data_IF_444792996580
#
_entry.id   IF_444792996580
#
_cell.length_a   1.000
_cell.length_b   1.000
_cell.length_c   1.000
_cell.angle_alpha   90.00
_cell.angle_beta   90.00
_cell.angle_gamma   90.00
#
_symmetry.space_group_name_H-M   'P 1'
#
loop_
_entity.id
_entity.type
_entity.pdbx_description
1 polymer ?
#
# COMPACT_ATOMS: atom_id res chain seq x y z
N UNK A 1 17.98 4.83 13.29
CA UNK A 1 18.34 5.98 12.40
C UNK A 1 17.63 7.32 13.34
N UNK A 2 18.05 8.67 12.95
CA UNK A 2 17.56 9.76 13.08
C UNK A 2 16.73 9.77 12.17
N UNK A 3 15.07 9.93 12.22
CA UNK A 3 14.32 11.00 11.69
C UNK A 3 14.16 12.04 11.27
N UNK A 4 14.07 12.28 10.22
CA UNK A 4 14.17 13.89 9.78
C UNK A 4 12.64 14.98 9.94
N UNK A 5 11.52 14.29 9.81
CA UNK A 5 10.57 15.05 9.33
C UNK A 5 10.22 15.79 8.07
N UNK A 6 11.27 15.40 7.50
CA UNK A 6 11.31 16.18 5.80
C UNK A 6 10.91 15.11 5.04
N UNK A 7 10.11 15.90 3.62
CA UNK A 7 10.04 15.00 2.32
C UNK A 7 11.11 14.60 1.93
N UNK A 8 10.57 13.44 1.01
CA UNK A 8 12.56 12.62 1.00
C UNK A 8 12.33 12.51 -0.67
N UNK A 9 12.89 13.79 -1.32
CA UNK A 9 12.45 13.84 -3.15
C UNK A 9 13.63 13.15 -3.95
N UNK A 10 13.53 12.01 -4.09
CA UNK A 10 14.72 11.48 -5.43
C UNK A 10 16.20 11.11 -4.47
N UNK A 11 15.75 10.46 -3.19
CA UNK A 11 16.57 10.47 -2.16
C UNK A 11 17.24 11.45 -1.20
N UNK A 12 17.02 13.09 -1.63
CA UNK A 12 17.10 13.81 -0.98
C UNK A 12 16.22 14.74 -0.23
N UNK A 13 16.70 15.16 1.40
CA UNK A 13 15.74 15.66 2.55
C UNK A 13 14.92 17.02 1.70
N UNK A 14 13.90 17.57 1.76
CA UNK A 14 13.38 18.64 1.66
C UNK A 14 12.09 19.02 2.75
N UNK A 15 12.44 20.36 3.16
CA UNK A 15 11.34 20.76 4.08
C UNK A 15 11.26 22.35 3.94
N UNK A 16 10.23 22.38 2.67
CA UNK A 16 10.16 24.26 2.45
C UNK A 16 8.67 24.43 3.19
N UNK A 17 8.03 23.58 3.84
CA UNK A 17 6.43 23.88 4.64
C UNK A 17 7.13 24.80 6.01
N UNK A 18 6.07 25.36 6.22
CA UNK A 18 6.32 25.75 7.73
C UNK A 18 5.06 25.03 8.53
N UNK A 19 4.26 24.23 7.66
CA UNK A 19 2.58 23.76 8.24
C UNK A 19 3.96 22.27 8.97
N UNK A 20 3.44 21.90 10.34
CA UNK A 20 3.70 20.87 11.05
C UNK A 20 2.72 19.96 11.26
N UNK A 21 3.39 18.74 11.18
CA UNK A 21 2.13 17.78 12.70
C UNK A 21 3.26 16.78 13.39
N UNK A 22 2.46 16.13 14.35
CA UNK A 22 3.22 15.19 14.67
C UNK A 22 2.51 13.88 14.61
N UNK A 23 3.20 12.87 14.96
CA UNK A 23 2.95 11.55 15.22
C UNK A 23 2.12 11.40 15.97
N UNK A 24 1.35 10.57 16.87
CA UNK A 24 0.67 10.30 18.47
C UNK A 24 0.86 8.90 18.36
N UNK A 25 1.01 8.66 19.70
CA UNK A 25 1.06 7.19 19.99
C UNK A 25 -0.30 6.81 21.12
N UNK A 26 -0.88 6.13 19.96
CA UNK A 26 -2.18 6.14 20.32
C UNK A 26 -2.71 5.43 22.06
N UNK A 27 -1.60 4.57 21.98
CA UNK A 27 -2.06 3.72 23.53
C UNK A 27 -1.59 4.69 24.70
N UNK A 28 -1.05 5.93 24.53
CA UNK A 28 -0.90 6.75 25.43
C UNK A 28 -1.50 7.81 25.05
N UNK A 29 -1.64 8.44 24.00
CA UNK A 29 -2.16 9.93 23.74
C UNK A 29 -0.49 10.78 23.76
N UNK A 30 0.22 10.52 23.88
CA UNK A 30 1.57 10.98 23.48
C UNK A 30 2.12 11.40 22.68
N UNK A 31 2.49 12.77 22.02
CA UNK A 31 2.89 13.27 20.84
C UNK A 31 4.35 12.58 20.67
N UNK A 32 4.86 11.54 19.43
CA UNK A 32 6.04 11.30 18.95
C UNK A 32 7.08 12.35 18.33
N UNK A 33 8.50 12.27 18.48
CA UNK A 33 8.99 13.50 17.57
C UNK A 33 9.51 12.13 16.41
N UNK A 34 10.04 12.92 15.35
CA UNK A 34 9.93 14.08 15.37
C UNK A 34 8.60 15.11 14.89
N UNK A 35 8.92 16.64 14.50
CA UNK A 35 7.90 16.94 14.08
C UNK A 35 7.88 16.33 12.31
N UNK A 36 6.81 16.38 11.81
CA UNK A 36 6.76 16.56 10.12
C UNK A 36 6.11 17.48 9.50
N UNK A 37 7.24 18.02 8.40
CA UNK A 37 6.32 18.93 7.63
C UNK A 37 5.50 18.37 6.59
N UNK A 38 4.42 19.27 6.28
CA UNK A 38 2.77 19.14 5.56
C UNK A 38 4.32 19.38 3.95
N UNK A 39 3.87 18.71 3.10
CA UNK A 39 4.62 19.12 1.67
C UNK A 39 3.61 20.31 1.03
N UNK A 40 4.91 20.93 0.89
CA UNK A 40 4.82 22.18 -0.38
C UNK A 40 4.10 21.57 -1.42
N UNK A 41 3.27 22.95 -2.23
CA UNK A 41 3.11 22.28 -4.10
C UNK A 41 4.07 22.20 -4.50
N UNK A 42 5.53 23.09 -4.22
CA UNK A 42 6.63 23.25 -5.16
C UNK A 42 6.93 21.66 -5.00
N UNK A 43 7.37 21.18 -3.54
CA UNK A 43 7.98 19.99 -2.99
C UNK A 43 7.11 18.46 -3.86
N UNK A 44 5.51 18.89 -4.25
CA UNK A 44 4.89 17.77 -5.15
C UNK A 44 5.21 18.05 -6.79
N UNK A 45 5.65 19.46 -6.92
CA UNK A 45 6.01 19.41 -8.16
C UNK A 45 7.40 18.88 -8.46
N UNK A 46 8.03 18.94 -7.59
CA UNK A 46 9.56 18.80 -7.65
C UNK A 46 9.64 17.12 -7.27
N UNK A 47 9.03 16.66 -6.64
CA UNK A 47 8.61 14.84 -7.11
C UNK A 47 7.89 14.51 -8.05
N UNK A 48 7.54 14.82 -8.82
CA UNK A 48 6.63 14.35 -9.81
C UNK A 48 7.67 14.76 -10.93
N UNK A 49 8.35 15.94 -10.95
CA UNK A 49 9.14 16.17 -12.15
C UNK A 49 10.51 15.06 -11.80
N UNK A 50 11.22 14.85 -10.91
CA UNK A 50 12.15 13.75 -10.64
C UNK A 50 11.51 12.50 -11.09
N UNK A 51 10.37 11.72 -10.51
CA UNK A 51 9.85 10.57 -11.26
C UNK A 51 9.63 10.16 -12.54
N UNK A 52 8.90 11.81 -13.04
CA UNK A 52 9.34 11.65 -14.98
C UNK A 52 10.48 11.74 -15.10
N UNK A 53 11.65 12.90 -14.63
CA UNK A 53 12.44 12.25 -15.63
C UNK A 53 13.18 11.35 -15.08
N UNK A 54 13.15 10.26 -14.12
CA UNK A 54 13.49 8.95 -14.28
C UNK A 54 12.92 7.80 -14.91
N UNK A 55 11.53 7.94 -15.34
CA UNK A 55 11.13 7.10 -16.07
C UNK A 55 11.71 6.64 -17.34
N UNK A 56 12.56 7.39 -18.53
CA UNK A 56 12.84 6.93 -19.52
C UNK A 56 14.04 6.45 -19.07
N UNK A 57 14.72 6.11 -17.96
CA UNK A 57 15.62 5.48 -17.75
C UNK A 57 15.73 4.42 -17.04
N UNK A 58 14.26 4.15 -16.06
CA UNK A 58 14.06 3.34 -15.58
C UNK A 58 13.47 1.97 -15.89
N UNK A 59 12.04 2.45 -16.66
CA UNK A 59 11.34 1.31 -18.09
C UNK A 59 12.15 1.07 -19.07
N UNK A 60 13.21 1.33 -18.86
CA UNK A 60 14.41 0.34 -19.49
C UNK A 60 15.14 -0.17 -19.34
N UNK A 61 14.87 -0.52 -17.90
CA UNK A 61 16.11 -1.32 -17.08
C UNK A 61 15.56 -2.99 -17.42
N UNK A 62 16.71 -3.32 -17.35
CA UNK A 62 15.93 -5.13 -17.35
C UNK A 62 15.61 -5.80 -16.35
N UNK A 63 14.66 -6.87 -16.38
CA UNK A 63 13.88 -7.41 -15.67
C UNK A 63 14.79 -7.88 -14.72
N UNK A 64 15.86 -8.50 -14.30
CA UNK A 64 16.35 -8.60 -13.29
C UNK A 64 17.15 -7.85 -12.53
N UNK A 65 17.59 -6.57 -13.21
CA UNK A 65 18.08 -4.78 -12.43
C UNK A 65 16.87 -4.85 -11.90
N UNK A 66 15.83 -4.42 -12.42
CA UNK A 66 14.32 -4.54 -11.60
C UNK A 66 14.58 -5.77 -10.22
N UNK A 67 14.40 -6.74 -10.39
CA UNK A 67 14.49 -7.89 -9.68
C UNK A 67 15.45 -7.48 -8.31
N UNK A 68 16.91 -7.51 -8.68
CA UNK A 68 17.63 -7.34 -7.78
C UNK A 68 17.86 -6.18 -6.86
N UNK A 69 17.20 -4.56 -7.44
CA UNK A 69 16.50 -4.04 -6.63
C UNK A 69 15.58 -4.05 -5.69
N UNK A 70 14.35 -4.75 -5.89
CA UNK A 70 13.81 -5.47 -5.30
C UNK A 70 13.96 -6.24 -3.80
N UNK A 71 14.97 -7.12 -4.27
CA UNK A 71 15.44 -7.61 -3.14
C UNK A 71 16.32 -6.99 -2.21
N UNK A 72 16.85 -6.09 -2.76
CA UNK A 72 17.79 -4.97 -2.13
C UNK A 72 17.36 -4.36 -1.45
N UNK A 73 16.07 -3.91 -1.68
CA UNK A 73 15.05 -3.37 -0.56
C UNK A 73 14.60 -4.30 0.59
N UNK A 74 14.24 -5.34 0.76
CA UNK A 74 14.32 -6.53 1.22
C UNK A 74 15.64 -6.54 2.28
N UNK A 75 16.32 -6.12 1.87
CA UNK A 75 17.84 -6.25 2.32
C UNK A 75 17.96 -4.95 3.44
N UNK A 76 17.64 -3.56 3.24
CA UNK A 76 17.81 -2.90 3.17
C UNK A 76 16.81 -2.30 4.80
N UNK A 77 15.15 -3.26 4.16
CA UNK A 77 13.90 -2.90 4.94
C UNK A 77 14.94 -4.39 6.68
N UNK A 78 15.39 -4.97 6.34
CA UNK A 78 15.65 -6.32 7.40
C UNK A 78 17.05 -5.18 7.79
N UNK A 79 17.87 -4.51 7.51
CA UNK A 79 18.60 -4.01 7.76
C UNK A 79 18.21 -3.05 9.08
N UNK A 80 17.12 -2.39 8.77
CA UNK A 80 16.53 -1.35 9.79
C UNK A 80 16.45 -1.64 10.98
N UNK A 81 16.30 -3.04 11.61
CA UNK A 81 16.23 -4.05 12.34
C UNK A 81 14.84 -3.33 13.39
N UNK A 82 15.38 -3.87 14.72
CA UNK A 82 14.36 -3.37 15.83
C UNK A 82 13.42 -2.38 15.65
N UNK A 83 14.50 -1.20 15.74
CA UNK A 83 14.18 0.46 15.74
C UNK A 83 12.88 0.65 14.51
N UNK A 84 12.84 0.08 13.74
CA UNK A 84 11.55 -0.17 12.69
C UNK A 84 10.69 -0.50 13.67
N UNK A 85 10.71 -1.38 13.89
CA UNK A 85 9.59 -2.22 14.41
C UNK A 85 8.95 -1.26 15.58
N UNK A 86 9.79 -0.94 16.69
CA UNK A 86 10.01 0.27 17.64
C UNK A 86 9.12 1.43 17.65
N UNK A 87 9.53 1.85 16.30
CA UNK A 87 8.92 2.89 16.00
C UNK A 87 7.01 2.91 15.46
N UNK A 88 6.96 1.78 14.33
CA UNK A 88 5.93 1.11 13.83
C UNK A 88 4.86 1.17 15.41
N UNK A 89 5.27 0.38 15.95
CA UNK A 89 4.08 -0.27 17.55
C UNK A 89 4.13 0.91 17.84
N UNK A 90 5.05 1.94 18.23
CA UNK A 90 4.69 3.17 18.91
C UNK A 90 3.80 4.18 18.38
N UNK A 91 3.82 4.54 16.93
CA UNK A 91 2.72 5.13 16.14
C UNK A 91 1.44 4.38 15.75
N UNK A 92 1.17 2.69 15.74
CA UNK A 92 0.22 2.32 15.77
C UNK A 92 -0.21 1.47 17.03
N UNK A 93 0.39 1.81 18.23
CA UNK A 93 -0.29 0.87 19.28
C UNK A 93 0.14 -0.68 18.81
N UNK A 94 0.39 -1.18 17.90
CA UNK A 94 0.28 -2.90 17.89
C UNK A 94 1.61 -3.51 18.72
N UNK A 95 1.31 -4.77 19.07
CA UNK A 95 2.21 -5.37 19.22
C UNK A 95 3.57 -5.91 18.64
N UNK A 96 4.70 -6.06 19.52
CA UNK A 96 5.82 -5.54 18.22
C UNK A 96 5.36 -7.02 17.20
N UNK A 97 5.08 -8.38 18.00
CA UNK A 97 4.90 -9.64 17.25
C UNK A 97 4.28 -9.27 16.18
N UNK A 98 3.03 -8.37 15.74
CA UNK A 98 2.32 -7.65 14.80
C UNK A 98 2.73 -6.97 13.72
N UNK A 99 3.69 -6.43 14.18
CA UNK A 99 4.68 -5.48 13.37
C UNK A 99 6.13 -6.35 12.56
N UNK A 100 6.19 -7.65 13.31
CA UNK A 100 7.20 -8.33 12.83
C UNK A 100 6.49 -9.18 11.46
N UNK A 101 5.71 -9.55 12.00
CA UNK A 101 4.59 -10.28 11.07
C UNK A 101 4.45 -9.65 9.95
N UNK A 102 4.21 -8.11 9.92
CA UNK A 102 4.08 -7.50 9.06
C UNK A 102 5.07 -7.17 8.35
N UNK A 103 5.83 -6.80 8.64
CA UNK A 103 7.47 -7.15 8.05
C UNK A 103 7.66 -8.05 7.20
N UNK A 104 7.14 -9.47 7.78
CA UNK A 104 7.92 -10.34 6.93
C UNK A 104 6.66 -10.66 6.09
N UNK A 105 5.23 -10.04 5.76
CA UNK A 105 4.68 -10.39 5.01
C UNK A 105 4.75 -9.45 3.52
N UNK A 106 5.54 -8.19 4.16
CA UNK A 106 6.12 -7.14 2.89
C UNK A 106 6.83 -7.66 1.97
N UNK A 107 8.12 -8.16 3.38
CA UNK A 107 9.35 -9.00 2.50
C UNK A 107 9.04 -10.13 1.42
N UNK A 108 8.16 -10.92 1.92
CA UNK A 108 7.05 -11.91 0.88
C UNK A 108 6.68 -11.20 -0.36
N UNK A 109 5.82 -10.46 -0.16
CA UNK A 109 5.04 -9.88 -1.57
C UNK A 109 6.11 -9.21 -2.33
N UNK A 110 7.39 -8.45 -2.00
CA UNK A 110 8.67 -7.57 -2.93
C UNK A 110 9.25 -8.79 -3.30
N UNK A 111 9.65 -9.94 -2.51
CA UNK A 111 10.17 -10.90 -3.16
C UNK A 111 9.74 -11.48 -4.24
N UNK A 112 7.68 -11.94 -4.34
CA UNK A 112 7.13 -11.89 -4.83
C UNK A 112 6.54 -11.82 -6.26
N UNK A 113 6.75 -9.79 -6.03
CA UNK A 113 7.44 -9.09 -7.47
C UNK A 113 8.58 -9.51 -8.22
N UNK A 114 9.57 -9.71 -7.46
CA UNK A 114 10.82 -10.25 -8.48
C UNK A 114 10.93 -11.23 -8.89
N UNK A 115 10.59 -12.38 -8.16
CA UNK A 115 10.32 -13.58 -8.72
C UNK A 115 9.06 -13.09 -10.56
N UNK A 116 8.08 -12.55 -9.88
CA UNK A 116 6.99 -12.43 -11.69
C UNK A 116 7.53 -11.76 -12.38
N UNK A 117 8.74 -10.64 -12.38
CA UNK A 117 9.10 -10.07 -13.16
C UNK A 117 10.45 -10.63 -13.92
N UNK A 118 10.72 -11.40 -13.27
CA UNK A 118 12.06 -12.21 -13.62
C UNK A 118 11.23 -13.76 -14.99
N UNK A 119 10.72 -14.08 -14.37
CA UNK A 119 9.52 -15.17 -14.72
C UNK A 119 9.07 -14.69 -16.20
N UNK A 120 8.71 -13.38 -16.28
CA UNK A 120 8.25 -12.27 -17.68
C UNK A 120 7.23 -12.79 -18.16
N UNK A 121 5.96 -13.27 -17.58
CA UNK A 121 4.65 -13.77 -18.86
C UNK A 121 3.85 -12.81 -18.20
N UNK A 122 4.15 -11.34 -17.63
CA UNK A 122 3.08 -11.01 -16.95
C UNK A 122 3.20 -8.87 -17.97
N UNK A 123 3.80 -9.52 -18.87
CA UNK A 123 4.15 -8.71 -20.21
C UNK A 123 3.23 -8.43 -20.93
N UNK A 124 2.39 -10.29 -20.86
CA UNK A 124 1.77 -10.56 -21.97
C UNK A 124 1.91 -10.34 -23.28
N UNK A 125 3.12 -10.72 -23.90
CA UNK A 125 3.79 -10.43 -24.94
C UNK A 125 2.81 -11.41 -26.03
N UNK A 126 2.73 -10.68 -27.32
CA UNK A 126 1.61 -11.47 -28.36
C UNK A 126 2.31 -11.01 -29.49
N UNK A 127 2.13 -12.33 -30.24
CA UNK A 127 2.89 -11.95 -32.00
C UNK A 127 2.17 -12.68 -32.74
N UNK A 128 1.18 -11.94 -33.42
CA UNK A 128 -0.05 -12.39 -34.41
C UNK A 128 0.88 -12.27 -35.98
N UNK A 129 0.88 -13.49 -36.82
CA UNK A 129 2.06 -13.20 -37.68
C UNK A 129 0.93 -12.83 -39.19
N UNK A 130 1.74 -12.67 -39.73
CA UNK A 130 1.29 -11.81 -40.98
C UNK A 130 0.64 -12.91 -42.12
N UNK A 131 -0.34 -12.40 -42.61
CA UNK A 131 -1.22 -13.40 -43.74
C UNK A 131 -1.06 -12.95 -44.92
N UNK A 132 -0.93 -12.72 -45.70
CA UNK A 132 -0.63 -11.87 -47.10
C UNK A 132 -1.85 -12.28 -47.87
N UNK A 133 -2.66 -13.98 -47.41
CA UNK A 133 -3.50 -14.40 -48.42
C UNK A 133 -4.92 -14.70 -48.09
N UNK A 134 -4.97 -13.98 -46.62
CA UNK A 134 -6.42 -13.59 -46.29
C UNK A 134 -7.56 -12.62 -46.90
N UNK A 135 -8.36 -13.00 -47.20
CA UNK A 135 -9.92 -12.09 -47.47
C UNK A 135 -10.46 -11.25 -46.73
N UNK A 136 -11.13 -10.45 -46.86
CA UNK A 136 -11.04 -9.40 -48.03
C UNK A 136 -9.74 -8.67 -48.20
N UNK A 137 -9.05 -8.65 -47.05
CA UNK A 137 -7.99 -7.78 -46.85
C UNK A 137 -6.39 -8.53 -45.84
N UNK A 138 -5.04 -8.67 -46.39
CA UNK A 138 -4.15 -9.28 -45.85
C UNK A 138 -4.19 -9.15 -44.55
N UNK A 139 -3.66 -9.79 -43.68
CA UNK A 139 -3.15 -9.81 -42.44
C UNK A 139 -2.02 -9.41 -41.84
N UNK A 140 -1.68 -8.03 -41.28
CA UNK A 140 -0.37 -7.53 -40.76
C UNK A 140 0.04 -8.36 -39.93
N UNK A 141 1.25 -8.25 -40.15
CA UNK A 141 2.57 -8.32 -38.61
C UNK A 141 1.98 -7.78 -37.33
N UNK A 142 1.31 -7.82 -36.48
CA UNK A 142 0.54 -7.50 -35.52
C UNK A 142 1.72 -7.77 -33.88
N UNK A 143 2.05 -7.00 -33.31
CA UNK A 143 2.59 -7.14 -31.72
C UNK A 143 2.19 -6.10 -30.74
N UNK A 144 2.04 -7.01 -29.62
CA UNK A 144 1.46 -6.21 -28.59
C UNK A 144 2.16 -6.55 -27.14
N UNK A 145 2.44 -5.75 -26.23
CA UNK A 145 2.64 -6.20 -24.92
C UNK A 145 2.83 -5.20 -23.91
N UNK A 146 2.57 -5.39 -22.52
CA UNK A 146 2.15 -4.30 -21.68
C UNK A 146 3.68 -3.83 -21.27
N UNK A 147 3.31 -2.09 -21.49
CA UNK A 147 4.48 -0.78 -21.12
C UNK A 147 4.09 -0.68 -19.82
N UNK A 148 5.40 0.26 -19.31
CA UNK A 148 4.90 1.09 -18.00
C UNK A 148 3.91 1.93 -18.28
N UNK A 149 3.20 2.58 -17.49
CA UNK A 149 2.58 3.74 -17.59
C UNK A 149 2.92 4.67 -17.57
N UNK A 150 3.89 5.29 -16.24
CA UNK A 150 4.65 6.52 -16.19
C UNK A 150 4.61 6.87 -14.50
N UNK A 151 5.14 7.73 -14.37
CA UNK A 151 5.08 8.13 -12.95
C UNK A 151 3.63 7.91 -11.63
N UNK A 152 3.54 6.74 -10.93
CA UNK A 152 2.43 6.28 -10.09
C UNK A 152 2.42 7.02 -8.75
N UNK A 153 1.18 8.06 -8.56
CA UNK A 153 0.73 8.40 -7.20
C UNK A 153 0.61 7.12 -6.32
N UNK A 154 0.92 7.13 -5.25
CA UNK A 154 0.36 5.93 -3.97
C UNK A 154 -0.18 6.66 -2.95
N UNK A 155 -1.08 5.91 -2.48
CA UNK A 155 -1.81 6.21 -1.11
C UNK A 155 -2.00 5.01 -0.32
N UNK A 156 -1.23 4.84 0.75
CA UNK A 156 -0.89 3.89 1.43
C UNK A 156 -2.12 3.91 2.88
N UNK A 157 -2.86 2.46 3.18
CA UNK A 157 -3.85 2.45 5.00
C UNK A 157 -3.12 2.79 6.24
N UNK A 158 -3.79 3.04 6.58
CA UNK A 158 -3.30 3.09 8.31
C UNK A 158 -2.83 1.93 8.91
N UNK A 159 -3.94 1.10 8.49
CA UNK A 159 -4.01 -0.33 9.61
C UNK A 159 -3.34 -1.23 8.87
N UNK A 160 -2.50 -0.81 8.21
CA UNK A 160 -1.18 -2.36 7.76
C UNK A 160 0.14 -0.98 7.52
N UNK A 161 0.87 -0.36 8.34
CA UNK A 161 1.44 0.36 8.19
C UNK A 161 2.84 0.30 7.70
N UNK A 162 3.18 -0.92 7.31
CA UNK A 162 4.36 -1.53 6.71
C UNK A 162 3.92 -2.24 5.25
N UNK A 163 2.57 -2.91 5.85
CA UNK A 163 2.56 -3.85 4.21
C UNK A 163 1.19 -3.42 3.27
N UNK A 164 1.54 -2.24 3.65
CA UNK A 164 -0.39 -1.81 3.03
C UNK A 164 0.74 0.15 3.15
N UNK A 165 1.66 0.28 2.55
CA UNK A 165 2.12 1.84 2.84
C UNK A 165 3.25 1.50 2.10
N UNK A 166 4.21 2.30 2.64
CA UNK A 166 5.66 2.53 1.39
C UNK A 166 6.30 1.29 1.11
N UNK A 167 6.29 0.41 1.60
CA UNK A 167 6.55 -1.37 1.67
C UNK A 167 5.19 -2.44 0.71
N UNK A 168 4.18 -1.18 0.74
CA UNK A 168 2.90 -2.50 0.07
C UNK A 168 3.05 -2.68 -1.02
N UNK A 169 2.35 -3.52 -1.87
CA UNK A 169 2.26 -4.00 -3.00
C UNK A 169 2.02 -3.32 -3.97
N UNK A 170 0.93 -1.97 -3.70
CA UNK A 170 1.16 -1.04 -5.14
C UNK A 170 2.39 -0.47 -5.26
N UNK A 171 3.12 -0.25 -4.01
CA UNK A 171 4.65 0.91 -4.01
C UNK A 171 5.32 -0.43 -5.17
N UNK A 172 5.45 -2.05 -4.58
CA UNK A 172 6.44 -3.03 -4.91
C UNK A 172 5.72 -3.06 -6.51
N UNK A 173 4.61 -3.28 -6.71
CA UNK A 173 4.08 -3.62 -8.43
C UNK A 173 4.39 -2.60 -9.34
N UNK A 174 4.24 -1.20 -8.53
CA UNK A 174 4.72 -0.11 -10.02
C UNK A 174 6.30 -0.04 -9.87
N UNK A 175 7.05 -0.15 -8.93
CA UNK A 175 8.66 -0.22 -9.37
C UNK A 175 9.01 -1.72 -9.87
N UNK A 176 8.61 -2.36 -10.07
CA UNK A 176 7.83 -3.99 -10.39
C UNK A 176 8.40 -3.88 -11.88
N UNK A 177 6.83 -3.12 -12.16
CA UNK A 177 6.73 -2.89 -13.64
C UNK A 177 7.76 -1.29 -14.22
N UNK A 178 8.41 -0.67 -13.45
CA UNK A 178 9.10 -0.19 -14.22
C UNK A 178 8.23 1.21 -14.44
N UNK A 179 7.64 1.52 -13.42
CA UNK A 179 7.31 3.10 -12.96
C UNK A 179 7.88 3.42 -11.80
N UNK A 180 8.09 5.06 -11.56
CA UNK A 180 8.48 5.28 -10.41
C UNK A 180 6.97 5.75 -9.86
N UNK A 181 7.79 5.99 -8.49
CA UNK A 181 6.39 6.61 -7.40
C UNK A 181 6.62 7.58 -6.74
N UNK A 182 5.47 8.64 -6.19
CA UNK A 182 5.26 9.54 -5.25
C UNK A 182 4.36 8.51 -4.51
N UNK A 183 5.04 8.56 -3.21
CA UNK A 183 3.94 8.19 -2.16
C UNK A 183 3.69 9.02 -1.43
N UNK A 184 2.32 9.33 -1.43
CA UNK A 184 2.30 10.03 0.36
C UNK A 184 1.84 9.67 1.54
N UNK A 185 3.01 9.60 2.83
CA UNK A 185 3.00 9.32 3.49
C UNK A 185 1.39 9.29 4.04
N UNK A 186 1.08 8.40 5.17
CA UNK A 186 -0.17 8.05 5.81
C UNK A 186 0.17 9.00 7.37
N UNK A 187 -0.85 9.91 7.70
CA UNK A 187 -0.09 10.69 8.74
C UNK A 187 -0.24 10.36 9.98
N UNK A 188 -0.78 9.06 10.65
CA UNK A 188 -0.74 7.90 11.02
C UNK A 188 0.58 7.82 11.91
N UNK A 189 1.23 7.56 11.00
CA UNK A 189 2.75 6.82 11.17
C UNK A 189 3.74 7.09 10.16
N UNK A 190 4.04 8.49 9.97
CA UNK A 190 4.68 8.79 9.21
C UNK A 190 6.40 8.72 9.52
N UNK A 191 6.81 7.94 10.51
CA UNK A 191 8.31 7.78 11.20
C UNK A 191 8.27 6.23 10.59
N UNK A 192 7.29 5.54 10.44
CA UNK A 192 7.54 4.11 9.71
C UNK A 192 7.38 4.44 7.91
N UNK A 193 6.91 5.58 7.68
CA UNK A 193 7.23 6.09 6.22
C UNK A 193 8.14 6.09 6.16
N UNK A 194 9.06 7.21 6.67
CA UNK A 194 10.37 8.09 6.69
C UNK A 194 11.19 6.58 6.30
N UNK A 195 11.78 5.97 7.73
CA UNK A 195 11.94 4.83 7.58
C UNK A 195 12.26 3.76 6.79
N UNK A 196 11.23 3.34 6.09
CA UNK A 196 10.44 2.14 5.03
C UNK A 196 10.87 3.45 3.63
N UNK A 197 11.50 4.62 3.76
CA UNK A 197 11.41 5.59 2.31
C UNK A 197 13.11 5.31 2.13
N UNK A 198 13.94 5.55 3.44
CA UNK A 198 15.23 5.45 3.36
C UNK A 198 15.67 3.92 2.97
N UNK A 199 14.98 2.82 3.32
CA UNK A 199 15.63 1.77 2.52
C UNK A 199 15.10 1.53 1.12
N UNK A 200 14.31 2.08 0.50
CA UNK A 200 14.08 1.68 -0.71
C UNK A 200 14.87 2.94 -1.47
N UNK A 201 15.66 4.36 -0.87
CA UNK A 201 16.72 4.69 -1.28
C UNK A 201 17.73 4.54 -1.48
N UNK A 202 17.65 3.56 -0.37
CA UNK A 202 19.34 2.95 -0.35
C UNK A 202 19.74 1.74 -1.44
N UNK A 203 18.68 1.55 -1.64
CA UNK A 203 18.54 0.03 -1.92
C UNK A 203 18.11 0.78 -3.52
N UNK A 204 17.93 1.68 -4.19
CA UNK A 204 18.17 2.64 -5.46
C UNK A 204 19.37 3.19 -5.76
N UNK A 205 20.18 3.49 -4.57
CA UNK A 205 21.51 4.15 -4.58
C UNK A 205 22.52 2.47 -4.99
N UNK A 206 22.47 1.59 -4.41
CA UNK A 206 22.78 0.58 -4.19
C UNK A 206 22.92 -0.46 -5.49
N UNK A 207 21.61 -0.34 -6.33
CA UNK A 207 21.15 -0.95 -7.65
C UNK A 207 21.53 -0.01 -8.85
N UNK A 208 22.02 1.25 -8.78
CA UNK A 208 22.44 2.01 -9.64
C UNK A 208 20.53 2.35 -10.33
N UNK A 209 19.73 2.52 -9.89
CA UNK A 209 18.16 2.89 -10.29
C UNK A 209 18.39 4.31 -10.18
N UNK A 210 17.74 5.20 -10.92
CA UNK A 210 17.89 6.74 -10.81
C UNK A 210 17.16 7.25 -9.68
N UNK A 211 18.06 8.00 -8.94
CA UNK A 211 17.05 9.15 -7.60
C UNK A 211 15.99 9.36 -7.55
N UNK A 212 15.24 9.73 -9.21
CA UNK A 212 13.52 9.93 -8.95
C UNK A 212 12.77 8.47 -9.07
N UNK A 213 13.52 7.49 -8.94
CA UNK A 213 12.22 6.17 -9.23
C UNK A 213 11.75 6.23 -7.94
N UNK A 214 11.76 7.01 -6.93
CA UNK A 214 10.40 7.37 -5.67
C UNK A 214 10.43 8.32 -4.96
N UNK A 215 10.00 8.94 -4.26
CA UNK A 215 9.43 10.05 -3.46
C UNK A 215 8.52 9.87 -2.44
N UNK A 216 8.81 10.03 -1.29
CA UNK A 216 8.31 10.32 0.25
C UNK A 216 7.43 11.51 -0.05
N UNK A 217 6.15 11.79 0.34
CA UNK A 217 5.82 13.45 0.94
C UNK A 217 4.68 13.05 1.84
N UNK A 218 5.16 14.19 3.03
CA UNK A 218 4.27 13.81 4.01
C UNK A 218 3.24 15.03 3.83
N UNK A 219 1.95 14.78 4.88
CA UNK A 219 0.95 15.80 5.01
C UNK A 219 -0.07 15.09 5.26
N UNK A 220 -1.17 16.01 6.43
CA UNK A 220 -2.22 15.67 6.78
C UNK A 220 -3.51 16.05 5.93
N UNK A 221 -3.23 17.34 5.57
CA UNK A 221 -4.10 17.92 4.78
C UNK A 221 -4.32 17.10 3.41
N UNK A 222 -6.10 17.17 2.83
CA UNK A 222 -6.92 16.54 1.72
C UNK A 222 -5.63 17.35 0.88
N UNK A 223 -4.92 18.09 0.66
CA UNK A 223 -4.65 19.32 -0.25
C UNK A 223 -3.40 18.59 -1.22
N UNK A 224 -2.77 18.20 -0.28
CA UNK A 224 -1.57 17.20 -0.70
C UNK A 224 -1.90 15.76 -2.02
N UNK A 225 -3.32 15.63 -1.03
CA UNK A 225 -3.62 14.41 -2.05
C UNK A 225 -3.75 14.55 -3.49
N UNK A 226 -4.64 15.43 -3.66
CA UNK A 226 -5.55 16.31 -4.60
C UNK A 226 -4.84 16.82 -5.31
N UNK A 227 -3.44 17.63 -5.50
CA UNK A 227 -2.15 17.90 -5.88
C UNK A 227 -1.93 17.05 -6.20
N UNK A 228 -1.07 16.05 -5.42
CA UNK A 228 -0.83 14.91 -6.19
C UNK A 228 -1.45 13.99 -7.31
N UNK A 229 -2.43 14.03 -7.67
CA UNK A 229 -3.07 13.17 -8.08
C UNK A 229 -3.73 13.75 -9.35
N UNK A 230 -3.72 15.32 -9.35
CA UNK A 230 -3.95 15.86 -10.01
C UNK A 230 -3.29 16.32 -11.21
N UNK A 231 -2.01 16.00 -10.81
CA UNK A 231 -0.45 16.72 -11.35
C UNK A 231 -0.10 16.20 -12.37
N UNK A 232 -0.21 16.80 -13.35
CA UNK A 232 -0.05 16.56 -15.17
C UNK A 232 1.34 15.32 -15.21
N UNK A 233 2.14 15.15 -14.86
CA UNK A 233 3.05 14.13 -14.48
C UNK A 233 2.80 12.86 -14.52
N UNK A 234 2.18 12.64 -13.60
CA UNK A 234 1.28 11.54 -12.70
C UNK A 234 -0.18 10.04 -13.97
N UNK A 235 0.88 9.54 -13.91
CA UNK A 235 -0.34 8.69 -15.03
C UNK A 235 -0.83 7.40 -14.45
N UNK A 236 -0.83 7.01 -13.13
CA UNK A 236 -1.80 6.17 -12.77
C UNK A 236 -1.48 6.39 -11.06
N UNK A 237 -2.88 6.06 -10.12
CA UNK A 237 -2.57 5.85 -9.20
C UNK A 237 -3.53 4.76 -8.40
N UNK A 238 -3.15 4.75 -7.09
CA UNK A 238 -3.43 3.60 -6.30
C UNK A 238 -2.95 3.68 -4.89
N UNK A 239 -5.11 3.84 -4.23
CA UNK A 239 -5.39 3.94 -3.16
C UNK A 239 -5.85 2.89 -2.13
N UNK A 240 -5.10 2.71 -0.47
CA UNK A 240 -6.08 2.09 -0.13
C UNK A 240 -6.52 2.84 1.39
N UNK A 241 -8.07 2.67 1.70
CA UNK A 241 -8.07 3.42 2.37
C UNK A 241 -9.81 3.65 2.94
N UNK A 242 -10.12 4.74 3.29
CA UNK A 242 -11.80 4.89 3.61
C UNK A 242 -12.48 5.24 2.30
N UNK A 243 -13.90 4.65 1.89
CA UNK A 243 -14.65 5.19 0.86
C UNK A 243 -14.57 6.98 0.40
N UNK A 244 -14.81 7.42 1.79
CA UNK A 244 -14.93 9.07 1.88
C UNK A 244 -13.55 9.88 0.54
N UNK A 245 -12.34 9.26 1.61
CA UNK A 245 -11.28 9.57 0.84
C UNK A 245 -10.72 8.61 -0.71
N UNK A 246 -10.80 7.79 -0.52
CA UNK A 246 -10.91 7.26 -2.40
C UNK A 246 -11.78 7.35 -3.14
N UNK A 247 -13.06 8.03 -3.03
CA UNK A 247 -13.78 8.72 -3.98
C UNK A 247 -13.59 9.78 -4.11
N UNK A 248 -13.06 10.91 -3.48
CA UNK A 248 -12.65 11.96 -3.60
C UNK A 248 -11.46 12.26 -4.64
N UNK A 249 -10.32 11.26 -4.36
CA UNK A 249 -9.22 11.32 -5.20
C UNK A 249 -9.35 10.64 -6.24
N UNK A 250 -10.61 9.79 -6.36
CA UNK A 250 -10.96 9.09 -7.98
C UNK A 250 -11.96 10.44 -9.01
N UNK A 251 -12.76 11.18 -8.35
CA UNK A 251 -13.10 11.81 -8.70
C UNK A 251 -12.22 12.96 -9.32
N UNK A 252 -11.20 13.32 -8.40
CA UNK A 252 -9.78 14.01 -8.71
C UNK A 252 -9.44 13.81 -10.05
N UNK A 253 -8.98 12.31 -10.17
CA UNK A 253 -8.22 11.91 -11.33
C UNK A 253 -9.11 11.57 -12.24
N UNK A 254 -10.81 11.41 -12.40
CA UNK A 254 -11.13 11.81 -13.14
C UNK A 254 -11.78 12.88 -14.21
N UNK A 255 -11.44 13.47 -13.24
CA UNK A 255 -12.11 15.98 -13.78
C UNK A 255 -10.90 16.07 -14.31
N UNK A 256 -9.04 15.59 -14.18
CA UNK A 256 -8.21 15.98 -15.26
C UNK A 256 -8.70 15.82 -16.53
N UNK A 257 -7.88 17.07 -17.05
CA UNK A 257 -7.81 17.19 -18.73
C UNK A 257 -7.69 15.74 -19.54
N UNK A 258 -6.35 14.57 -18.80
CA UNK A 258 -6.26 13.45 -19.72
C UNK A 258 -6.72 12.93 -18.32
N UNK A 259 -7.84 12.02 -17.88
CA UNK A 259 -8.19 11.08 -17.12
C UNK A 259 -6.87 9.85 -16.78
N UNK A 260 -6.75 9.16 -15.77
CA UNK A 260 -5.87 8.37 -15.24
C UNK A 260 -6.20 7.12 -15.11
N UNK A 261 -6.08 6.51 -14.68
CA UNK A 261 -6.13 4.54 -14.06
C UNK A 261 -6.28 5.35 -12.48
N UNK A 262 -6.66 4.86 -11.98
CA UNK A 262 -7.14 4.82 -10.45
C UNK A 262 -7.55 3.86 -9.86
N UNK A 263 -6.61 2.61 -9.21
CA UNK A 263 -7.17 1.65 -8.57
C UNK A 263 -7.37 1.79 -6.95
N UNK A 264 -8.21 1.34 -6.19
CA UNK A 264 -8.78 2.04 -5.31
C UNK A 264 -9.68 0.49 -4.11
N UNK A 265 -8.84 0.51 -3.28
CA UNK A 265 -9.57 -0.38 -2.08
C UNK A 265 -10.45 0.43 -1.22
N UNK A 266 -11.48 0.67 -0.83
CA UNK A 266 -12.28 1.84 -0.29
C UNK A 266 -12.94 1.14 0.88
N UNK A 267 -12.96 -0.38 1.42
CA UNK A 267 -13.65 -0.79 1.98
C UNK A 267 -14.24 -2.12 1.67
N UNK A 268 -14.82 -2.78 2.84
CA UNK A 268 -15.37 -4.38 2.32
C UNK A 268 -16.62 -4.65 3.20
N UNK A 269 -16.77 -5.80 2.67
CA UNK A 269 -17.89 -6.59 3.76
C UNK A 269 -17.74 -8.09 3.84
N UNK A 270 -17.08 -8.66 3.27
CA UNK A 270 -16.26 -9.82 3.65
C UNK A 270 -17.66 -11.18 4.11
N UNK A 271 -18.53 -11.28 2.90
CA UNK A 271 -19.43 -11.82 3.36
C UNK A 271 -18.78 -13.41 3.79
N UNK A 272 -19.07 -14.31 4.82
CA UNK A 272 -18.82 -15.25 4.96
C UNK A 272 -20.53 -16.16 4.97
N UNK A 273 -20.29 -17.12 4.16
CA UNK A 273 -21.33 -18.39 3.73
C UNK A 273 -20.68 -19.39 4.64
N UNK A 274 -21.73 -19.94 5.67
CA UNK A 274 -21.38 -21.11 6.22
C UNK A 274 -22.88 -22.36 6.03
N UNK A 275 -22.08 -23.21 5.19
CA UNK A 275 -23.21 -24.25 4.74
C UNK A 275 -23.61 -25.18 6.16
N UNK A 276 -24.58 -25.77 5.99
CA UNK A 276 -25.46 -26.60 7.59
C UNK A 276 -24.33 -28.11 7.57
N UNK A 277 -23.55 -28.58 6.46
CA UNK A 277 -22.47 -29.88 6.55
C UNK A 277 -21.32 -29.55 7.42
N UNK A 278 -20.76 -28.11 7.26
CA UNK A 278 -19.90 -27.71 7.91
C UNK A 278 -20.48 -27.13 9.73
N UNK A 279 -21.29 -26.68 9.68
CA UNK A 279 -22.04 -26.49 11.19
C UNK A 279 -22.21 -27.46 11.91
N UNK A 280 -22.73 -28.79 11.18
CA UNK A 280 -22.83 -30.18 11.44
C UNK A 280 -21.78 -30.71 12.45
N UNK A 281 -20.41 -30.33 11.70
CA UNK A 281 -19.52 -31.11 12.20
C UNK A 281 -18.32 -30.34 12.47
N UNK A 282 -18.42 -29.01 12.26
CA UNK A 282 -17.42 -28.24 13.21
C UNK A 282 -17.80 -26.82 13.56
N UNK A 283 -19.24 -26.72 14.48
CA UNK A 283 -19.71 -25.81 14.49
C UNK A 283 -19.05 -24.34 15.39
N UNK A 284 -18.33 -25.27 16.54
CA UNK A 284 -17.37 -24.84 17.63
C UNK A 284 -16.19 -24.09 16.89
N UNK A 285 -15.26 -24.74 16.09
CA UNK A 285 -13.96 -24.03 15.68
C UNK A 285 -14.59 -23.03 14.72
N UNK A 286 -15.57 -22.95 14.06
CA UNK A 286 -15.66 -22.01 13.03
C UNK A 286 -16.20 -20.80 14.10
N UNK A 287 -17.18 -20.99 14.73
CA UNK A 287 -17.73 -19.76 16.33
C UNK A 287 -16.20 -18.89 16.20
N UNK A 288 -14.93 -20.17 16.90
CA UNK A 288 -14.03 -19.52 17.44
C UNK A 288 -12.89 -19.14 16.12
N UNK A 289 -12.73 -19.25 14.99
CA UNK A 289 -12.67 -19.12 14.09
C UNK A 289 -12.77 -17.79 13.35
N UNK A 290 -14.41 -17.50 13.41
CA UNK A 290 -15.12 -16.40 13.21
C UNK A 290 -14.77 -15.29 13.97
N UNK A 291 -14.72 -15.30 14.86
CA UNK A 291 -14.77 -14.55 16.96
C UNK A 291 -13.27 -13.68 16.23
N UNK A 292 -11.98 -14.92 15.85
CA UNK A 292 -10.72 -14.86 15.75
C UNK A 292 -10.71 -13.48 14.79
N UNK A 293 -11.09 -13.90 13.40
CA UNK A 293 -11.33 -13.18 12.21
C UNK A 293 -11.48 -11.59 12.44
N UNK A 294 -12.65 -11.70 13.02
CA UNK A 294 -13.39 -10.49 13.53
C UNK A 294 -12.76 -9.52 14.14
N UNK A 295 -12.24 -9.83 15.64
CA UNK A 295 -11.57 -9.13 16.70
C UNK A 295 -10.18 -8.71 16.49
N UNK A 296 -9.56 -9.48 15.41
CA UNK A 296 -8.32 -9.16 14.90
C UNK A 296 -7.80 -8.09 14.39
N UNK A 297 -6.79 -7.54 14.77
CA UNK A 297 -6.75 -5.73 15.04
C UNK A 297 -7.54 -5.31 15.39
N UNK A 298 -7.77 -5.36 16.76
CA UNK A 298 -9.68 -4.78 16.99
C UNK A 298 -10.59 -4.01 15.93
N UNK A 299 -10.63 -5.66 14.87
CA UNK A 299 -11.13 -5.37 14.04
C UNK A 299 -11.09 -4.19 13.06
N UNK A 300 -10.21 -3.53 12.58
CA UNK A 300 -9.60 -2.31 11.88
C UNK A 300 -8.90 -3.02 10.27
N UNK A 301 -9.16 -4.13 9.98
CA UNK A 301 -8.89 -4.80 8.95
C UNK A 301 -9.58 -5.13 7.98
N UNK A 302 -8.91 -4.54 6.57
CA UNK A 302 -10.39 -4.72 5.31
C UNK A 302 -10.50 -6.00 5.11
N UNK A 303 -9.94 -6.77 5.82
CA UNK A 303 -10.44 -8.76 5.57
C UNK A 303 -11.48 -8.83 6.65
N UNK A 304 -11.55 -8.37 7.80
CA UNK A 304 -12.58 -8.24 8.92
C UNK A 304 -14.18 -8.63 8.11
N UNK A 305 -14.59 -10.12 8.64
CA UNK A 305 -15.71 -10.77 8.21
C UNK A 305 -16.73 -9.20 8.51
N UNK A 306 -17.46 -8.92 7.71
CA UNK A 306 -18.59 -8.06 8.05
C UNK A 306 -20.15 -8.40 8.45
N UNK A 307 -20.24 -9.58 7.35
CA UNK A 307 -21.80 -10.27 7.88
C UNK A 307 -21.19 -11.89 7.56
N UNK A 308 -22.17 -12.58 7.77
CA UNK A 308 -22.39 -13.76 7.86
C UNK A 308 -23.77 -14.47 7.85
N UNK A 309 -23.71 -15.40 6.64
CA UNK A 309 -25.15 -15.85 6.02
C UNK A 309 -24.85 -17.26 6.64
N UNK A 310 -26.34 -17.70 6.97
CA UNK A 310 -26.58 -19.55 6.96
C UNK A 310 -27.96 -19.68 7.03
N UNK A 311 -28.30 -20.92 6.58
CA UNK A 311 -29.45 -21.69 6.72
C UNK A 311 -29.98 -21.90 8.29
N UNK A 312 -31.13 -21.58 8.36
CA UNK A 312 -31.84 -21.35 9.54
C UNK A 312 -32.12 -23.09 10.36
N UNK A 313 -31.19 -22.92 11.76
CA UNK A 313 -31.43 -24.36 12.05
C UNK A 313 -30.72 -24.49 13.63
N UNK A 314 -31.15 -25.37 14.42
CA UNK A 314 -30.97 -25.21 15.68
C UNK A 314 -29.09 -25.58 15.62
N UNK A 315 -27.96 -26.15 15.15
CA UNK A 315 -27.05 -25.69 14.47
C UNK A 315 -26.44 -24.00 14.05
N UNK A 316 -27.31 -23.53 13.42
CA UNK A 316 -26.55 -22.17 13.22
C UNK A 316 -27.36 -21.25 14.43
N UNK A 317 -28.43 -21.67 15.27
CA UNK A 317 -28.41 -20.86 16.70
C UNK A 317 -27.17 -21.33 18.11
N UNK A 318 -26.56 -22.12 17.40
CA UNK A 318 -25.59 -22.86 18.78
C UNK A 318 -24.52 -21.91 17.92
N UNK A 319 -23.92 -21.71 16.90
CA UNK A 319 -23.03 -21.10 16.21
C UNK A 319 -23.27 -19.67 16.42
N UNK A 320 -24.26 -18.70 15.97
CA UNK A 320 -24.59 -17.44 17.00
C UNK A 320 -24.40 -17.29 18.02
N UNK A 321 -25.07 -18.36 18.83
CA UNK A 321 -24.24 -18.39 20.91
C UNK A 321 -23.61 -18.32 20.61
N UNK A 322 -22.51 -19.27 20.37
CA UNK A 322 -20.88 -19.79 20.52
C UNK A 322 -20.21 -18.45 20.16
N UNK A 323 -20.57 -17.58 18.97
CA UNK A 323 -19.72 -16.28 18.28
C UNK A 323 -19.71 -15.37 19.63
N UNK A 324 -21.24 -15.20 20.00
CA UNK A 324 -21.84 -14.14 20.33
C UNK A 324 -20.91 -13.75 22.04
N UNK A 325 -20.72 -15.12 22.61
CA UNK A 325 -19.77 -15.47 24.01
C UNK A 325 -18.81 -15.27 23.45
N UNK A 326 -18.33 -15.40 22.45
CA UNK A 326 -16.41 -15.52 22.04
C UNK A 326 -16.63 -13.79 22.07
N UNK A 327 -17.18 -13.23 21.12
CA UNK A 327 -16.99 -11.45 21.27
C UNK A 327 -16.96 -11.27 22.53
N UNK A 328 -17.91 -11.43 23.72
CA UNK A 328 -18.78 -11.04 24.75
C UNK A 328 -17.33 -11.04 25.61
N UNK A 329 -16.06 -11.74 25.26
CA UNK A 329 -14.86 -12.31 26.03
C UNK A 329 -14.00 -11.61 25.47
N UNK A 330 -13.88 -10.58 24.65
CA UNK A 330 -12.91 -10.16 23.85
C UNK A 330 -12.81 -8.66 24.56
N UNK A 331 -10.85 -8.61 25.10
CA UNK A 331 -11.00 -7.80 25.85
C UNK A 331 -10.25 -6.57 24.89
N UNK A 332 -11.05 -4.93 24.91
CA UNK A 332 -10.98 -4.39 24.60
C UNK A 332 -9.48 -3.85 24.12
N UNK A 333 -8.82 -3.26 22.74
CA UNK A 333 -7.65 -2.87 22.74
C UNK A 333 -7.47 -1.34 21.77
N UNK A 334 -6.72 -1.00 22.00
CA UNK A 334 -6.00 0.77 21.08
C UNK A 334 -6.04 0.40 19.87
N UNK A 335 -7.26 1.76 19.31
CA UNK A 335 -7.13 1.83 18.19
C UNK A 335 -6.25 2.35 17.15
N UNK A 336 -5.77 2.26 16.15
CA UNK A 336 -5.01 3.41 15.57
C UNK A 336 -5.01 4.91 15.71
N UNK A 337 -6.31 4.92 15.57
CA UNK A 337 -6.05 6.79 15.62
C UNK A 337 -7.98 7.14 15.50
N UNK A 338 -7.63 8.44 15.99
CA UNK A 338 -9.20 9.11 16.52
C UNK A 338 -10.19 8.96 15.33
N UNK A 339 -9.53 9.14 14.30
CA UNK A 339 -10.57 9.20 12.82
C UNK A 339 -10.74 7.83 12.88
N UNK A 340 -10.65 6.35 13.21
CA UNK A 340 -10.72 5.11 13.08
C UNK A 340 -11.78 4.90 14.26
N UNK A 341 -11.46 5.49 15.42
CA UNK A 341 -12.56 5.54 16.84
C UNK A 341 -13.78 5.96 16.57
N UNK A 342 -13.86 7.06 15.52
CA UNK A 342 -15.48 8.08 15.05
C UNK A 342 -15.81 7.23 13.80
N UNK A 343 -15.36 6.42 13.17
CA UNK A 343 -15.85 6.07 12.00
C UNK A 343 -16.91 4.68 12.44
#
# INVERSE_FOLDING_TARGET
MKLSGSQWIAGNPSSESSKTFRAANPATGESLDPEFREASKAEIDAAVSAATAAFDSFRNKLAESRADFLETIVEEVLALGDPFLERTAAETGYPLARCEAERGRAIAHTRQFADVIREGSWVDARIDLPDPTRKPLPKADVRSLFQPVGPVAIFGASNFPIAISVLGADTMSALASGCPVVIKAHPAHPGTCELAATAIHRAAERTGMPSGVFSLLHGTSHEVGSQLVEHPGIFAAAFTGSLAGGRALFDAANRRPVPIPFYAEMGSVNPVFILPGALQSRSAAIAEGFVSALTQGVGQFCTNPGMVLGLESDTWDSFCQMAAEGIKKTEPATMLHAGIHSA
#
